data_IF_011589158507
#
_entry.id   IF_011589158507
#
_cell.length_a   1.000
_cell.length_b   1.000
_cell.length_c   1.000
_cell.angle_alpha   90.00
_cell.angle_beta   90.00
_cell.angle_gamma   90.00
#
_symmetry.space_group_name_H-M   'P 1'
#
loop_
_entity.id
_entity.type
_entity.pdbx_description
1 polymer ?
#
# COMPACT_ATOMS: atom_id res chain seq x y z
N UNK A 1 -15.33 -0.70 -2.45
CA UNK A 1 -13.78 -0.15 -3.21
C UNK A 1 -14.62 0.10 -4.68
N UNK A 2 -14.24 1.77 -5.28
CA UNK A 2 -14.45 1.08 -6.95
C UNK A 2 -13.44 0.46 -7.65
N UNK A 3 -13.66 0.01 -8.73
CA UNK A 3 -13.38 -1.11 -9.71
C UNK A 3 -11.75 -0.61 -9.81
N UNK A 4 -11.19 0.75 -10.10
CA UNK A 4 -10.28 1.38 -10.07
C UNK A 4 -9.15 0.37 -8.82
N UNK A 5 -9.71 0.56 -7.62
CA UNK A 5 -9.10 0.27 -6.58
C UNK A 5 -7.91 -1.56 -6.95
N UNK A 6 -9.26 -2.50 -6.92
CA UNK A 6 -8.65 -3.34 -7.16
C UNK A 6 -8.05 -3.92 -8.54
N UNK A 7 -7.95 -3.54 -9.46
CA UNK A 7 -6.94 -3.39 -10.59
C UNK A 7 -5.72 -2.68 -10.14
N UNK A 8 -5.72 -1.65 -9.10
CA UNK A 8 -4.55 -1.27 -9.10
C UNK A 8 -3.62 -1.74 -8.08
N UNK A 9 -4.74 -2.24 -7.12
CA UNK A 9 -4.01 -3.34 -5.98
C UNK A 9 -3.41 -5.11 -6.88
N UNK A 10 -3.72 -5.19 -7.61
CA UNK A 10 -3.13 -6.34 -7.95
C UNK A 10 -2.15 -6.09 -9.15
N UNK A 11 -1.85 -4.77 -9.62
CA UNK A 11 -0.71 -4.69 -10.10
C UNK A 11 0.50 -4.13 -9.34
N UNK A 12 -0.02 -3.41 -8.26
CA UNK A 12 1.07 -3.62 -7.16
C UNK A 12 1.55 -4.66 -6.74
N UNK A 13 0.85 -5.66 -6.47
CA UNK A 13 0.88 -7.01 -5.96
C UNK A 13 1.78 -7.73 -6.79
N UNK A 14 1.52 -7.43 -8.25
CA UNK A 14 2.73 -7.96 -9.28
C UNK A 14 3.88 -7.44 -9.35
N UNK A 15 4.18 -6.24 -8.76
CA UNK A 15 5.51 -5.34 -8.97
C UNK A 15 6.21 -5.76 -7.74
N UNK A 16 5.51 -6.12 -6.04
CA UNK A 16 5.81 -6.52 -5.35
C UNK A 16 6.57 -7.80 -5.47
N UNK A 17 6.04 -8.88 -6.38
CA UNK A 17 6.10 -10.07 -6.85
C UNK A 17 7.20 -10.12 -7.20
N UNK A 18 7.57 -9.61 -8.23
CA UNK A 18 8.85 -8.90 -9.19
C UNK A 18 9.87 -8.96 -8.70
N UNK A 19 9.73 -8.13 -7.00
CA UNK A 19 10.72 -7.31 -6.27
C UNK A 19 11.30 -8.95 -5.74
N UNK A 20 10.52 -10.04 -5.13
CA UNK A 20 10.47 -11.22 -4.25
C UNK A 20 10.07 -10.59 -2.59
N UNK A 21 9.31 -9.09 -2.64
CA UNK A 21 8.36 -8.71 -1.49
C UNK A 21 7.16 -8.56 -1.54
N UNK A 22 6.57 -9.64 -2.19
CA UNK A 22 4.78 -9.93 -2.65
C UNK A 22 4.49 -10.30 -1.21
N UNK A 23 5.45 -11.22 -0.29
CA UNK A 23 5.01 -11.47 1.51
C UNK A 23 5.24 -10.73 2.41
N UNK A 24 5.06 -9.53 2.09
CA UNK A 24 5.44 -8.28 3.16
C UNK A 24 4.06 -7.64 2.96
N UNK A 25 3.29 -7.38 2.05
CA UNK A 25 2.15 -6.79 1.81
C UNK A 25 0.71 -7.64 2.02
N UNK A 26 -0.12 -7.78 2.80
CA UNK A 26 -1.04 -8.57 2.90
C UNK A 26 -2.24 -7.95 1.92
N UNK A 27 -3.11 -8.57 1.68
CA UNK A 27 -4.22 -8.28 0.38
C UNK A 27 -5.50 -6.73 0.86
N UNK A 28 -5.01 -6.48 1.87
CA UNK A 28 -6.62 -5.63 2.84
C UNK A 28 -5.25 -4.20 2.76
N UNK A 29 -3.82 -4.42 3.20
CA UNK A 29 -3.11 -3.26 2.97
C UNK A 29 -2.62 -3.14 1.31
N UNK A 30 -2.95 -4.16 0.56
CA UNK A 30 -2.99 -3.52 -0.96
C UNK A 30 -3.85 -2.62 -1.51
N UNK A 31 -5.51 -3.24 -0.77
CA UNK A 31 -6.38 -2.37 -1.05
C UNK A 31 -6.39 -1.07 -0.63
N UNK A 32 -6.40 -1.07 0.58
CA UNK A 32 -5.97 0.60 1.48
C UNK A 32 -4.95 1.43 0.78
N UNK A 33 -3.47 0.66 0.54
CA UNK A 33 -2.89 2.09 -0.11
C UNK A 33 -3.63 2.40 -1.80
N UNK A 34 -4.26 1.41 -2.60
CA UNK A 34 -4.39 1.39 -3.81
C UNK A 34 -5.89 2.54 -3.33
N UNK A 35 -6.79 2.86 -2.48
CA UNK A 35 -7.61 3.55 -2.85
C UNK A 35 -6.98 4.88 -1.76
N UNK A 36 -5.97 4.91 -0.99
CA UNK A 36 -5.46 6.30 -0.82
C UNK A 36 -5.15 7.17 -2.03
N UNK A 37 -4.14 5.63 -3.01
CA UNK A 37 -2.95 6.78 -4.03
C UNK A 37 -4.46 6.99 -5.14
N UNK A 38 -5.25 6.41 -5.44
CA UNK A 38 -6.36 6.86 -6.38
C UNK A 38 -6.92 7.88 -5.54
N UNK A 39 -7.87 8.25 -4.21
CA UNK A 39 -7.92 9.16 -3.59
C UNK A 39 -7.13 10.64 -3.85
N UNK A 40 -5.52 10.26 -3.88
CA UNK A 40 -4.79 11.68 -3.64
C UNK A 40 -4.40 11.70 -2.51
N UNK A 41 -4.50 10.73 -1.13
CA UNK A 41 -4.42 10.90 0.18
C UNK A 41 -3.21 10.10 0.86
N UNK A 42 -2.49 11.27 1.94
CA UNK A 42 -1.53 10.13 2.53
C UNK A 42 -1.98 9.47 3.14
N UNK A 43 -1.55 8.18 3.18
CA UNK A 43 -1.81 6.69 4.50
C UNK A 43 -1.37 6.69 5.49
N UNK A 44 -1.92 6.98 6.74
CA UNK A 44 -1.25 6.63 7.72
C UNK A 44 -1.45 5.55 8.29
N UNK A 45 -0.62 4.76 8.85
CA UNK A 45 -0.30 3.66 9.13
C UNK A 45 1.15 3.12 10.29
N UNK A 46 0.55 2.29 11.09
CA UNK A 46 1.41 1.87 12.19
C UNK A 46 2.02 0.26 11.76
N UNK A 47 2.57 0.20 10.23
CA UNK A 47 2.79 -1.38 9.98
C UNK A 47 3.83 -0.85 9.39
N UNK A 48 5.41 -1.75 8.63
CA UNK A 48 5.83 -1.56 7.89
C UNK A 48 6.07 -2.41 6.57
N UNK A 49 5.07 -2.65 6.67
CA UNK A 49 4.71 -3.61 4.96
C UNK A 49 4.28 -2.59 3.98
N UNK A 50 3.45 -1.49 5.13
CA UNK A 50 2.81 -0.21 4.23
C UNK A 50 3.81 0.87 3.65
N UNK A 51 5.21 0.37 3.68
CA UNK A 51 6.59 1.62 3.58
C UNK A 51 7.18 0.85 2.11
N UNK A 52 6.89 -0.39 2.29
CA UNK A 52 7.30 -1.90 1.21
C UNK A 52 6.29 -1.54 0.04
N UNK A 53 4.71 -1.27 0.12
CA UNK A 53 4.10 -0.56 -0.66
C UNK A 53 4.31 0.95 -1.59
N UNK A 54 4.70 1.65 -0.14
CA UNK A 54 5.11 2.89 -0.83
C UNK A 54 6.17 3.31 -1.41
N UNK A 55 7.44 2.35 -0.98
CA UNK A 55 8.67 2.20 -2.01
C UNK A 55 8.14 2.08 -3.48
N UNK A 56 7.35 0.98 -3.80
CA UNK A 56 6.57 0.56 -5.13
C UNK A 56 6.25 1.82 -5.64
N UNK A 57 4.97 2.42 -5.11
CA UNK A 57 3.54 3.31 -5.80
C UNK A 57 4.43 4.60 -5.93
N UNK A 58 5.63 4.89 -4.89
CA UNK A 58 5.38 6.73 -4.70
C UNK A 58 4.55 7.24 -3.84
N UNK A 59 3.89 6.24 -3.11
CA UNK A 59 2.32 7.32 -2.52
C UNK A 59 3.02 7.65 -1.15
N UNK A 60 2.04 8.58 -1.10
CA UNK A 60 2.51 9.72 0.44
C UNK A 60 1.59 8.45 1.64
N UNK A 61 2.53 8.44 2.47
CA UNK A 61 2.46 7.35 3.51
C UNK A 61 3.12 8.19 4.54
N UNK A 62 2.57 8.02 6.07
CA UNK A 62 2.72 8.21 7.29
C UNK A 62 2.58 7.50 8.41
N UNK A 63 4.08 7.21 9.19
CA UNK A 63 3.82 6.45 9.93
C UNK A 63 3.29 7.37 11.19
N UNK A 64 2.39 6.19 12.24
CA UNK A 64 2.18 6.99 13.48
C UNK A 64 2.78 6.15 14.31
N UNK A 65 2.85 6.84 15.20
CA UNK A 65 3.82 6.20 16.83
C UNK A 65 2.48 6.56 17.70
N UNK A 66 1.91 5.18 18.48
CA UNK A 66 1.56 4.51 18.72
C UNK A 66 1.47 4.70 21.06
N UNK A 67 2.53 4.85 20.80
CA UNK A 67 3.10 5.21 22.32
C UNK A 67 2.94 6.47 23.37
N UNK A 68 1.59 6.50 23.62
CA UNK A 68 1.71 7.35 24.41
C UNK A 68 2.27 7.69 25.53
#
# INVERSE_FOLDING_TARGET
>A
MPDGVYRRARVVQELLTAKGEHRSAGPVDLLVAAAAEEAGLTLLHHDRDVETIARTTGQPVRMIDLTN
#
